data_IF_549915626137
#
_entry.id   IF_549915626137
#
_cell.length_a   1.000
_cell.length_b   1.000
_cell.length_c   1.000
_cell.angle_alpha   90.00
_cell.angle_beta   90.00
_cell.angle_gamma   90.00
#
_symmetry.space_group_name_H-M   'P 1'
#
loop_
_entity.id
_entity.type
_entity.pdbx_description
1 polymer ?
#
# COMPACT_ATOMS: atom_id res chain seq x y z
N UNK A 1 -20.89 -4.38 3.14
CA UNK A 1 -19.70 -3.65 2.16
C UNK A 1 -18.82 -4.60 1.33
N UNK A 2 -19.10 -3.87 -0.37
CA UNK A 2 -18.29 -4.56 -1.31
C UNK A 2 -17.31 -3.97 -1.58
N UNK A 3 -16.57 -4.00 -1.87
CA UNK A 3 -14.89 -3.51 -2.01
C UNK A 3 -14.86 -3.88 -3.41
N UNK A 4 -15.03 -2.86 -4.13
CA UNK A 4 -15.08 -2.86 -5.84
C UNK A 4 -13.27 -2.86 -6.32
N UNK A 5 -12.57 -2.07 -5.95
CA UNK A 5 -11.36 -2.14 -6.11
C UNK A 5 -10.42 -1.45 -4.73
N UNK A 6 -8.85 -1.59 -4.92
CA UNK A 6 -8.01 -1.05 -4.06
C UNK A 6 -7.02 0.22 -4.87
N UNK A 7 -7.36 1.00 -4.20
CA UNK A 7 -5.60 1.75 -4.39
C UNK A 7 -4.70 2.06 -3.43
N UNK A 8 -3.41 2.11 -3.63
CA UNK A 8 -2.37 2.40 -2.73
C UNK A 8 -2.03 3.35 -2.64
N UNK A 9 -1.85 4.17 -1.98
CA UNK A 9 -1.40 6.04 -1.97
C UNK A 9 -0.27 5.93 -1.21
N UNK A 10 0.91 6.82 -2.13
CA UNK A 10 2.47 6.76 -1.21
C UNK A 10 1.88 8.63 -1.05
N UNK A 11 2.42 9.00 0.47
CA UNK A 11 2.65 10.20 0.86
C UNK A 11 3.51 10.60 0.94
N UNK A 12 3.53 11.78 -0.06
CA UNK A 12 5.21 12.36 -0.35
C UNK A 12 5.24 13.92 0.09
N UNK A 13 6.43 14.52 0.55
CA UNK A 13 6.45 16.07 0.99
C UNK A 13 6.47 16.62 -0.20
N UNK A 14 5.96 17.81 -0.56
CA UNK A 14 6.23 18.56 -1.93
C UNK A 14 7.47 18.67 -2.24
N UNK A 15 8.16 18.88 -1.61
CA UNK A 15 9.50 19.33 -1.50
C UNK A 15 10.46 17.87 -2.02
N UNK A 16 10.14 16.91 -2.04
CA UNK A 16 10.56 15.64 -2.37
C UNK A 16 9.82 14.57 -3.38
N UNK A 17 8.63 15.44 -4.20
CA UNK A 17 8.00 14.54 -4.53
C UNK A 17 8.38 14.29 -6.08
N UNK A 18 8.67 15.10 -6.96
CA UNK A 18 9.11 15.08 -7.97
C UNK A 18 10.30 13.46 -8.35
N UNK A 19 11.21 13.63 -7.63
CA UNK A 19 12.09 12.52 -7.27
C UNK A 19 11.83 11.20 -6.83
N UNK A 20 10.99 11.03 -5.95
CA UNK A 20 10.32 9.85 -5.52
C UNK A 20 9.27 9.11 -6.96
N UNK A 21 8.60 10.39 -7.55
CA UNK A 21 7.93 10.05 -8.43
C UNK A 21 8.85 9.40 -10.08
N UNK A 22 10.09 10.52 -10.17
CA UNK A 22 10.95 9.35 -10.85
C UNK A 22 11.58 8.31 -10.60
N UNK A 23 12.11 8.04 -9.33
CA UNK A 23 12.27 6.98 -8.72
C UNK A 23 11.51 5.53 -9.19
N UNK A 24 9.97 5.81 -8.61
CA UNK A 24 9.11 4.91 -8.47
C UNK A 24 8.85 4.28 -10.25
N UNK A 25 8.83 5.57 -11.03
CA UNK A 25 8.06 5.08 -12.44
C UNK A 25 9.38 4.40 -13.30
N UNK A 26 10.51 4.65 -12.40
CA UNK A 26 11.78 4.02 -12.91
C UNK A 26 11.50 2.49 -12.53
N UNK A 27 11.08 2.08 -11.21
CA UNK A 27 11.33 0.97 -10.31
C UNK A 27 10.15 -0.38 -11.50
N UNK A 28 8.95 0.61 -11.30
CA UNK A 28 7.83 0.34 -12.25
C UNK A 28 7.74 -0.32 -13.67
N UNK A 29 8.48 0.51 -14.05
CA UNK A 29 8.40 0.76 -15.60
C UNK A 29 7.16 1.38 -15.69
N UNK A 30 6.38 2.23 -14.90
CA UNK A 30 5.26 2.41 -15.25
C UNK A 30 5.13 4.12 -15.56
N UNK A 31 4.31 4.83 -16.11
CA UNK A 31 4.52 6.34 -16.25
C UNK A 31 3.41 6.77 -15.45
N UNK A 32 3.93 8.30 -15.30
CA UNK A 32 3.17 9.14 -14.47
C UNK A 32 1.89 9.42 -15.03
N UNK A 33 0.88 9.66 -14.59
CA UNK A 33 -1.00 10.20 -15.61
C UNK A 33 -1.00 11.53 -15.14
N UNK A 34 -2.12 12.04 -15.67
CA UNK A 34 -2.59 13.13 -15.30
C UNK A 34 -2.60 13.11 -13.52
N UNK A 35 -1.77 14.06 -13.48
CA UNK A 35 -2.57 14.72 -11.90
C UNK A 35 -3.90 15.07 -11.94
N UNK A 36 -4.31 15.15 -10.56
CA UNK A 36 -5.98 15.17 -10.17
C UNK A 36 -5.96 16.06 -8.74
N UNK A 37 -7.01 16.33 -8.51
CA UNK A 37 -6.99 17.43 -7.06
C UNK A 37 -6.99 18.73 -7.48
N UNK A 38 -7.87 19.17 -6.44
CA UNK A 38 -7.84 20.85 -6.52
C UNK A 38 -6.35 21.71 -6.77
N UNK A 39 -5.35 20.87 -6.31
CA UNK A 39 -3.76 21.63 -6.13
C UNK A 39 -2.85 20.85 -6.79
N UNK A 40 -3.44 19.20 -8.15
CA UNK A 40 -2.86 18.40 -8.65
C UNK A 40 -1.83 17.77 -7.84
N UNK A 41 -2.54 17.45 -6.39
CA UNK A 41 -1.84 17.15 -5.03
C UNK A 41 -1.46 15.22 -5.34
N UNK A 42 -2.76 14.64 -6.56
CA UNK A 42 -2.84 13.23 -6.67
C UNK A 42 -1.95 12.65 -8.36
N UNK A 43 -1.25 11.94 -8.22
CA UNK A 43 -0.53 11.47 -9.36
C UNK A 43 -0.61 10.18 -9.21
N UNK A 44 -1.65 9.30 -10.17
CA UNK A 44 -1.17 7.64 -10.94
C UNK A 44 0.24 7.23 -11.30
N UNK A 45 0.48 6.52 -10.77
CA UNK A 45 1.22 5.41 -11.90
C UNK A 45 0.29 4.82 -13.15
N UNK A 46 0.47 4.82 -13.95
CA UNK A 46 -0.12 4.33 -15.02
C UNK A 46 0.36 2.78 -15.74
N UNK A 47 0.18 1.64 -15.38
CA UNK A 47 0.45 0.36 -16.08
C UNK A 47 0.19 0.36 -17.41
N UNK A 48 1.34 -0.37 -17.56
CA UNK A 48 0.90 -0.32 -19.68
C UNK A 48 -0.21 -1.28 -20.28
N UNK A 49 -0.84 -1.83 -18.78
CA UNK A 49 -2.15 -2.90 -19.06
C UNK A 49 -2.60 -3.03 -17.79
N UNK A 50 -4.11 -3.31 -17.57
CA UNK A 50 -4.63 -3.58 -16.37
C UNK A 50 -5.12 -2.55 -15.86
N UNK A 51 -5.62 -2.16 -14.80
CA UNK A 51 -6.03 -0.96 -14.11
C UNK A 51 -4.97 -0.70 -12.99
N UNK A 52 -4.94 0.54 -12.83
CA UNK A 52 -3.93 1.47 -12.09
C UNK A 52 -4.41 1.41 -10.79
N UNK A 53 -3.24 1.00 -9.69
CA UNK A 53 -3.72 0.95 -8.35
C UNK A 53 -2.45 1.50 -7.76
N UNK A 54 -1.70 2.54 -7.57
CA UNK A 54 -0.54 2.86 -7.15
C UNK A 54 -0.61 4.41 -7.04
N UNK A 55 -0.99 4.94 -6.76
CA UNK A 55 -0.85 6.62 -6.46
C UNK A 55 0.21 7.32 -5.65
N UNK A 56 0.58 8.68 -6.13
CA UNK A 56 1.13 9.27 -5.48
C UNK A 56 0.17 10.50 -4.58
N UNK A 57 0.97 11.02 -3.40
CA UNK A 57 0.15 12.48 -3.30
C UNK A 57 0.99 13.37 -2.13
N UNK A 58 0.85 14.36 -2.74
CA UNK A 58 1.74 15.50 -2.58
C UNK A 58 1.48 16.11 -1.16
N UNK A 59 1.73 15.83 0.01
CA UNK A 59 1.42 16.46 0.77
C UNK A 59 2.24 17.34 2.11
N UNK A 60 1.67 18.31 2.64
CA UNK A 60 2.13 19.22 3.60
C UNK A 60 3.13 18.56 4.80
N UNK A 61 2.91 17.39 5.14
CA UNK A 61 3.33 16.76 6.11
C UNK A 61 5.38 16.46 5.78
N UNK A 62 6.33 16.29 6.77
CA UNK A 62 7.25 15.96 6.75
C UNK A 62 8.38 14.55 6.33
N UNK A 63 7.12 13.87 6.73
CA UNK A 63 7.33 12.52 6.95
C UNK A 63 6.29 11.74 6.17
N UNK A 64 7.15 11.43 4.76
CA UNK A 64 6.32 10.19 4.22
C UNK A 64 5.78 9.15 4.41
N UNK A 65 4.93 8.03 4.23
CA UNK A 65 4.00 7.28 4.63
C UNK A 65 3.02 6.56 2.98
N UNK A 66 2.37 5.75 3.61
CA UNK A 66 1.49 4.84 2.87
C UNK A 66 0.37 4.73 3.38
N UNK A 67 -1.19 5.23 2.62
CA UNK A 67 -2.48 4.53 3.28
C UNK A 67 -3.15 3.66 1.69
N UNK A 68 -4.13 3.13 2.25
CA UNK A 68 -5.32 2.38 1.29
C UNK A 68 -6.43 3.11 1.14
N UNK A 69 -6.64 3.29 0.06
CA UNK A 69 -8.06 3.46 -0.66
C UNK A 69 -8.65 2.30 -1.28
N UNK A 70 -10.00 2.13 -0.44
CA UNK A 70 -10.71 1.01 -0.76
C UNK A 70 -12.27 1.89 -1.21
N UNK A 71 -12.22 1.44 -2.82
CA UNK A 71 -13.01 1.87 -3.79
C UNK A 71 -14.78 0.78 -3.49
N UNK A 72 -15.72 1.74 -3.47
CA UNK A 72 -16.79 1.12 -2.64
C UNK A 72 -17.89 2.09 -3.18
N UNK A 73 -19.19 1.57 -3.55
CA UNK A 73 -20.48 1.70 -4.43
C UNK A 73 -21.44 3.13 -3.31
N UNK A 74 -21.30 2.94 -2.04
CA UNK A 74 -21.75 3.25 -0.57
C UNK A 74 -20.91 4.65 0.15
N UNK A 75 -20.46 5.68 -0.02
CA UNK A 75 -19.27 5.85 1.10
C UNK A 75 -19.88 6.05 2.60
N UNK A 76 -21.38 6.42 2.77
CA UNK A 76 -21.63 6.48 3.85
C UNK A 76 -21.78 5.40 4.89
N UNK A 77 -22.32 4.93 3.95
CA UNK A 77 -22.63 2.94 4.38
C UNK A 77 -21.77 2.54 4.77
N UNK A 78 -20.43 2.40 3.75
CA UNK A 78 -18.88 1.86 4.14
C UNK A 78 -18.64 2.31 5.80
N UNK A 79 -18.68 3.95 5.64
CA UNK A 79 -17.93 4.85 6.86
C UNK A 79 -19.11 4.48 8.60
N UNK A 80 -20.10 4.29 7.88
CA UNK A 80 -20.72 4.03 9.46
C UNK A 80 -20.70 2.39 9.44
N UNK A 81 -20.57 1.62 8.72
CA UNK A 81 -20.05 -0.05 9.14
C UNK A 81 -18.56 -0.20 9.38
N UNK A 82 -17.68 1.04 9.23
CA UNK A 82 -16.56 1.18 9.42
C UNK A 82 -16.40 1.40 11.00
N UNK A 83 -16.96 2.48 11.29
CA UNK A 83 -17.30 3.50 13.01
C UNK A 83 -17.89 2.22 14.18
N UNK A 84 -18.97 1.16 13.08
CA UNK A 84 -19.68 0.47 13.76
C UNK A 84 -18.41 -0.58 14.45
N UNK A 85 -17.02 -1.21 13.80
CA UNK A 85 -16.04 -1.66 14.58
C UNK A 85 -15.07 -1.28 15.06
N UNK A 86 -15.23 0.19 15.17
CA UNK A 86 -14.15 0.51 15.64
C UNK A 86 -13.10 1.82 15.21
N UNK A 87 -13.19 1.95 13.72
CA UNK A 87 -13.01 3.08 13.31
C UNK A 87 -13.41 4.59 13.78
N UNK A 88 -12.08 5.25 13.33
CA UNK A 88 -12.74 6.91 13.69
C UNK A 88 -12.81 7.75 12.07
N UNK A 89 -13.86 7.86 11.97
CA UNK A 89 -14.28 8.98 10.82
C UNK A 89 -13.65 10.43 11.12
N UNK A 90 -12.33 10.77 10.46
CA UNK A 90 -11.26 11.89 10.40
C UNK A 90 -11.83 12.83 9.87
N UNK A 91 -12.60 12.58 8.29
CA UNK A 91 -12.83 14.15 7.09
C UNK A 91 -13.82 13.01 6.26
N UNK A 92 -14.69 13.62 5.87
CA UNK A 92 -15.84 13.59 4.72
C UNK A 92 -16.04 14.65 4.15
N UNK A 93 -15.48 14.36 2.72
CA UNK A 93 -15.92 15.13 1.64
C UNK A 93 -16.26 14.70 0.43
N UNK A 94 -17.00 15.39 -1.01
CA UNK A 94 -17.26 14.96 -1.98
C UNK A 94 -16.44 13.89 -2.43
N UNK A 95 -16.89 12.62 -2.77
CA UNK A 95 -16.16 11.09 -2.97
C UNK A 95 -15.05 11.10 -2.05
N UNK A 96 -15.17 11.11 -1.20
CA UNK A 96 -13.80 10.71 -0.24
C UNK A 96 -14.30 10.25 1.52
N UNK A 97 -14.18 9.25 2.42
CA UNK A 97 -14.43 9.12 3.78
C UNK A 97 -12.55 8.98 4.22
N UNK A 98 -12.24 9.89 4.73
CA UNK A 98 -11.33 9.55 5.78
C UNK A 98 -11.19 8.88 7.26
N UNK A 99 -10.29 7.69 7.55
CA UNK A 99 -10.91 6.57 8.39
C UNK A 99 -9.47 6.67 9.04
N UNK A 100 -9.57 6.07 10.48
CA UNK A 100 -7.80 5.86 11.14
C UNK A 100 -9.08 4.38 11.46
N UNK A 101 -8.12 3.48 11.50
CA UNK A 101 -8.90 1.88 12.24
C UNK A 101 -8.44 2.46 13.55
N UNK A 102 -9.18 1.14 14.53
CA UNK A 102 -9.06 1.44 15.79
C UNK A 102 -7.18 1.31 16.53
N UNK A 103 -6.54 0.78 15.56
CA UNK A 103 -5.05 1.39 16.21
C UNK A 103 -4.13 2.63 15.90
N UNK A 104 -5.39 3.71 14.66
CA UNK A 104 -4.78 4.69 14.27
C UNK A 104 -4.22 5.00 13.00
N UNK A 105 -4.29 3.78 12.39
CA UNK A 105 -3.82 3.68 10.92
C UNK A 105 -4.32 4.25 10.38
N UNK A 106 -4.49 5.38 9.17
CA UNK A 106 -4.99 6.20 8.18
C UNK A 106 -5.53 4.82 6.87
N UNK A 107 -6.92 5.26 6.40
CA UNK A 107 -6.82 4.63 5.50
C UNK A 107 -8.55 5.32 4.68
N UNK A 108 -8.51 5.31 3.50
CA UNK A 108 -10.26 5.82 3.02
C UNK A 108 -10.62 4.89 2.17
N UNK A 109 -12.32 5.62 2.39
CA UNK A 109 -13.32 4.92 1.26
C UNK A 109 -13.41 6.37 0.29
N UNK A 110 -12.85 5.33 -0.83
CA UNK A 110 -13.54 6.41 -2.23
C UNK A 110 -14.61 5.79 -3.26
N UNK A 111 -14.95 6.89 -4.16
CA UNK A 111 -15.92 6.30 -5.03
C UNK A 111 -15.33 5.42 -6.00
N UNK A 112 -16.12 4.15 -6.01
CA UNK A 112 -15.57 3.72 -7.77
C UNK A 112 -15.45 4.18 -9.22
N UNK A 113 -14.39 4.37 -9.70
CA UNK A 113 -14.21 4.88 -10.81
C UNK A 113 -15.40 4.21 -11.90
N UNK A 114 -15.91 4.81 -12.92
CA UNK A 114 -16.64 4.01 -13.76
C UNK A 114 -15.97 3.64 -15.07
N UNK A 115 -16.39 2.76 -15.43
CA UNK A 115 -15.39 1.63 -16.64
C UNK A 115 -14.07 0.74 -16.06
N UNK A 116 -13.68 0.57 -14.91
CA UNK A 116 -12.47 -0.09 -14.43
C UNK A 116 -13.29 -1.45 -14.88
N UNK A 117 -11.52 -2.38 -15.40
CA UNK A 117 -11.81 -3.33 -16.05
C UNK A 117 -12.04 -4.14 -14.45
N UNK A 118 -11.19 -3.87 -13.30
CA UNK A 118 -11.15 -4.70 -12.38
C UNK A 118 -9.72 -6.13 -12.72
N UNK A 119 -9.12 -5.67 -13.60
CA UNK A 119 -8.05 -6.47 -13.87
C UNK A 119 -6.40 -5.77 -13.26
N UNK A 120 -6.03 -6.49 -12.21
CA UNK A 120 -4.38 -6.04 -11.89
C UNK A 120 -3.14 -6.02 -12.83
N UNK A 121 -2.46 -5.26 -13.03
CA UNK A 121 -1.50 -4.97 -13.89
C UNK A 121 -0.41 -6.00 -14.01
N UNK A 122 -0.32 -6.77 -14.84
CA UNK A 122 1.34 -7.55 -14.74
C UNK A 122 2.28 -7.58 -14.76
N UNK A 123 2.99 -8.34 -13.79
CA UNK A 123 4.04 -8.10 -13.23
C UNK A 123 5.40 -7.43 -14.40
N UNK A 124 5.86 -6.38 -13.99
CA UNK A 124 7.00 -5.94 -14.96
C UNK A 124 7.85 -6.67 -14.75
N UNK A 125 9.00 -7.17 -16.10
CA UNK A 125 10.07 -7.58 -15.78
C UNK A 125 11.65 -6.64 -16.61
N UNK A 126 12.56 -7.14 -15.80
CA UNK A 126 13.98 -6.37 -16.00
C UNK A 126 14.65 -7.51 -16.32
N UNK A 127 16.25 -7.03 -16.24
CA UNK A 127 17.39 -7.69 -16.21
C UNK A 127 17.62 -8.59 -15.19
N UNK A 128 16.83 -7.98 -13.91
CA UNK A 128 16.60 -8.85 -12.40
C UNK A 128 15.49 -9.68 -12.26
N UNK A 129 14.56 -9.78 -12.95
CA UNK A 129 13.07 -10.84 -13.69
C UNK A 129 12.10 -10.14 -13.38
N UNK A 130 11.22 -10.86 -12.84
CA UNK A 130 9.45 -10.20 -12.50
C UNK A 130 9.66 -9.61 -11.15
N UNK A 131 9.39 -8.47 -11.16
CA UNK A 131 8.81 -7.54 -9.71
C UNK A 131 7.63 -7.31 -9.72
N UNK A 132 6.97 -6.55 -8.74
CA UNK A 132 5.45 -6.12 -8.70
C UNK A 132 5.27 -5.46 -6.93
N UNK A 133 4.90 -4.22 -7.58
CA UNK A 133 4.28 -3.61 -5.86
C UNK A 133 2.81 -4.30 -5.63
N UNK A 134 3.02 -5.50 -4.89
CA UNK A 134 1.64 -6.23 -4.90
C UNK A 134 1.53 -6.84 -3.38
N UNK A 135 1.60 -6.01 -2.14
CA UNK A 135 2.08 -5.74 -0.95
C UNK A 135 1.69 -4.94 -0.30
N UNK A 136 0.77 -4.42 0.69
CA UNK A 136 0.69 -3.33 1.53
C UNK A 136 0.89 -3.81 2.94
N UNK A 137 1.97 -3.33 3.43
CA UNK A 137 2.37 -4.34 5.09
C UNK A 137 1.72 -3.48 6.10
N UNK A 138 1.01 -3.38 6.76
CA UNK A 138 0.66 -2.93 8.08
C UNK A 138 1.64 -3.23 9.61
N UNK A 139 2.02 -2.01 9.56
CA UNK A 139 3.15 -2.60 10.95
C UNK A 139 2.28 -1.46 11.74
N UNK A 140 1.85 -2.42 12.96
CA UNK A 140 1.12 -2.55 13.87
C UNK A 140 1.92 -2.36 15.75
N UNK A 141 1.73 -1.34 16.21
CA UNK A 141 2.41 -1.46 17.37
C UNK A 141 1.66 -2.88 18.44
N UNK A 142 2.05 -4.13 19.00
CA UNK A 142 1.89 -4.86 19.68
C UNK A 142 0.35 -4.82 20.93
N UNK A 143 0.20 -4.07 20.64
CA UNK A 143 -0.94 -3.70 22.18
C UNK A 143 -2.00 -3.50 21.11
N UNK A 144 -2.03 -3.09 19.83
CA UNK A 144 -3.04 -3.45 18.76
C UNK A 144 -2.91 -3.89 18.02
N UNK A 145 -2.31 -4.73 17.79
CA UNK A 145 -1.77 -6.17 16.58
C UNK A 145 -3.25 -6.54 16.50
N UNK A 146 -3.99 -7.61 17.41
CA UNK A 146 -4.80 -8.52 17.38
C UNK A 146 -6.28 -7.88 16.73
N UNK A 147 -6.31 -6.18 17.64
CA UNK A 147 -7.62 -5.28 17.46
C UNK A 147 -7.59 -4.89 16.00
N UNK A 148 -6.61 -4.95 14.97
CA UNK A 148 -6.59 -3.97 13.84
C UNK A 148 -6.55 -5.15 12.95
N UNK A 149 -6.00 -6.34 13.20
CA UNK A 149 -5.97 -7.61 12.41
C UNK A 149 -7.85 -7.99 12.40
N UNK A 150 -8.36 -8.12 13.33
CA UNK A 150 -9.24 -8.26 13.59
C UNK A 150 -10.49 -7.30 12.46
N UNK A 151 -10.52 -6.14 12.92
CA UNK A 151 -10.54 -5.22 12.20
C UNK A 151 -10.73 -5.17 11.02
N UNK A 152 -9.71 -5.37 10.22
CA UNK A 152 -9.56 -5.75 9.01
C UNK A 152 -10.10 -7.16 8.46
N UNK A 153 -10.31 -8.17 9.08
CA UNK A 153 -10.95 -9.46 8.63
C UNK A 153 -12.19 -8.84 8.93
N UNK A 154 -13.08 -8.44 10.09
CA UNK A 154 -14.47 -8.08 9.53
C UNK A 154 -15.00 -6.69 8.99
N UNK A 155 -14.08 -5.84 8.57
CA UNK A 155 -14.85 -4.65 7.26
C UNK A 155 -14.66 -5.81 6.16
N UNK A 156 -13.60 -6.25 5.50
CA UNK A 156 -13.69 -6.67 4.25
C UNK A 156 -14.22 -7.91 4.22
N UNK A 157 -14.57 -8.56 5.26
CA UNK A 157 -15.24 -9.88 5.24
C UNK A 157 -14.05 -11.39 4.94
N UNK A 158 -12.76 -10.44 4.63
CA UNK A 158 -11.94 -11.64 4.46
C UNK A 158 -11.18 -12.70 4.86
N UNK A 159 -10.68 -13.39 5.05
CA UNK A 159 -10.05 -14.45 6.04
C UNK A 159 -8.79 -14.09 6.47
N UNK A 160 -8.76 -13.99 7.73
CA UNK A 160 -7.73 -14.32 8.40
C UNK A 160 -7.12 -15.42 8.27
N UNK A 161 -5.82 -15.34 8.31
CA UNK A 161 -5.11 -16.54 7.88
C UNK A 161 -4.18 -16.67 9.42
N UNK A 162 -4.38 -16.31 10.22
CA UNK A 162 -3.77 -16.27 11.75
C UNK A 162 -2.53 -15.82 11.62
N UNK A 163 -1.68 -15.32 13.22
CA UNK A 163 -0.20 -14.80 13.15
C UNK A 163 0.68 -16.02 12.90
N UNK A 164 1.77 -15.81 11.97
CA UNK A 164 2.65 -16.42 12.30
C UNK A 164 4.52 -15.90 12.37
N UNK A 165 4.51 -16.45 13.52
CA UNK A 165 5.64 -14.57 14.14
C UNK A 165 5.45 -14.13 14.26
N UNK A 166 6.07 -13.06 13.65
CA UNK A 166 5.03 -11.34 13.50
C UNK A 166 4.30 -10.69 12.63
N UNK A 167 3.98 -11.81 12.08
CA UNK A 167 3.09 -11.39 10.57
C UNK A 167 1.99 -12.01 10.91
N UNK A 168 0.90 -11.75 10.07
CA UNK A 168 -0.44 -12.47 9.72
C UNK A 168 -1.14 -11.72 8.63
N UNK A 169 -1.88 -12.70 7.70
CA UNK A 169 -2.12 -12.27 6.76
C UNK A 169 -3.94 -12.56 6.43
N UNK A 170 -4.46 -11.19 5.58
CA UNK A 170 -5.71 -11.25 5.37
C UNK A 170 -5.87 -11.93 3.86
N UNK A 171 -6.36 -13.01 3.65
CA UNK A 171 -6.89 -13.50 1.99
C UNK A 171 -7.70 -12.44 1.30
N UNK A 172 -6.56 -11.55 1.12
CA UNK A 172 -7.67 -10.88 -0.19
C UNK A 172 -8.08 -11.72 -1.86
N UNK A 173 -8.76 -10.95 -1.89
CA UNK A 173 -9.35 -11.70 -3.26
C UNK A 173 -8.41 -11.52 -4.48
N UNK A 174 -7.97 -12.42 -4.96
CA UNK A 174 -6.89 -13.12 -6.29
C UNK A 174 -6.94 -11.95 -7.15
N UNK A 175 -8.36 -11.16 -7.92
CA UNK A 175 -8.76 -10.16 -8.51
C UNK A 175 -8.38 -8.42 -8.52
N UNK A 176 -7.87 -8.52 -6.74
CA UNK A 176 -7.31 -6.99 -6.23
C UNK A 176 -5.98 -6.97 -6.37
N UNK A 177 -5.20 -5.78 -6.62
CA UNK A 177 -4.01 -5.76 -7.11
C UNK A 177 -3.20 -6.03 -5.97
N UNK A 178 -3.30 -6.05 -4.65
CA UNK A 178 -2.46 -5.67 -3.91
C UNK A 178 -2.76 -7.24 -2.65
N UNK A 179 -2.04 -7.46 -2.11
CA UNK A 179 -2.61 -7.93 -0.15
C UNK A 179 -2.29 -7.60 0.50
N UNK A 180 -2.58 -7.89 1.71
CA UNK A 180 -2.55 -7.09 2.81
C UNK A 180 -1.77 -8.29 3.75
N UNK A 181 -0.38 -7.62 4.65
CA UNK A 181 0.37 -8.13 5.32
C UNK A 181 -0.01 -7.62 6.59
N UNK A 182 -0.30 -7.60 7.97
CA UNK A 182 -0.32 -7.42 9.32
C UNK A 182 1.37 -7.81 9.74
N UNK A 183 2.07 -6.76 9.94
CA UNK A 183 3.01 -7.19 11.21
C UNK A 183 3.03 -6.58 12.12
N UNK A 184 3.05 -7.20 13.30
CA UNK A 184 3.77 -6.58 14.72
C UNK A 184 4.65 -6.46 15.16
N UNK A 185 4.76 -5.09 15.30
CA UNK A 185 5.87 -3.77 15.88
C UNK A 185 6.45 -5.15 17.17
N UNK A 186 8.18 -4.55 17.46
CA UNK A 186 8.60 -4.84 18.60
C UNK A 186 7.88 -3.89 19.54
N UNK A 187 7.95 -4.72 21.26
CA UNK A 187 7.16 -4.12 22.06
C UNK A 187 7.74 -3.17 22.77
N UNK A 188 8.86 -2.52 22.68
CA UNK A 188 9.84 -1.09 22.84
C UNK A 188 9.26 -0.18 21.22
N UNK A 189 8.52 -0.63 20.17
CA UNK A 189 8.80 0.24 19.14
C UNK A 189 8.18 1.51 19.76
N UNK A 190 9.15 2.97 19.45
CA UNK A 190 8.34 3.78 19.83
C UNK A 190 7.60 4.58 18.52
N UNK A 191 7.60 3.71 17.18
CA UNK A 191 6.38 4.16 16.55
C UNK A 191 5.44 3.93 16.39
N UNK A 192 4.32 4.49 15.86
CA UNK A 192 2.73 4.27 15.73
C UNK A 192 2.57 3.28 14.98
N UNK A 193 1.37 3.10 14.51
CA UNK A 193 0.93 2.63 13.11
C UNK A 193 1.33 3.26 12.22
N UNK A 194 1.68 2.31 10.78
CA UNK A 194 1.85 3.06 9.92
C UNK A 194 2.00 1.97 8.33
N UNK A 195 1.86 2.13 7.19
CA UNK A 195 2.21 0.80 6.35
C UNK A 195 3.52 1.36 5.48
N UNK A 196 4.08 0.37 4.70
CA UNK A 196 4.65 0.11 3.76
C UNK A 196 4.42 -0.62 2.75
N UNK A 197 5.25 -0.29 1.51
CA UNK A 197 4.99 -0.80 0.45
C UNK A 197 5.97 -2.46 0.40
N UNK A 198 5.59 -3.19 -0.36
CA UNK A 198 6.40 -4.52 -0.71
C UNK A 198 6.51 -5.01 -1.69
N UNK A 199 7.36 -5.09 -2.67
CA UNK A 199 7.53 -5.64 -3.68
C UNK A 199 7.50 -7.22 -3.94
N UNK A 200 7.23 -7.76 -4.74
CA UNK A 200 7.45 -9.77 -4.92
C UNK A 200 8.67 -9.36 -5.63
N UNK A 201 10.17 -10.15 -5.88
CA UNK A 201 10.62 -9.97 -7.21
C UNK A 201 11.33 -11.45 -7.03
N UNK A 202 11.50 -11.78 -8.79
CA UNK A 202 12.06 -13.44 -8.69
C UNK A 202 13.64 -13.01 -8.70
N UNK A 203 14.37 -12.46 -8.19
CA UNK A 203 15.40 -12.22 -7.98
C UNK A 203 15.43 -10.77 -7.15
N UNK A 204 15.58 -10.96 -5.96
CA UNK A 204 15.58 -10.16 -4.70
C UNK A 204 16.68 -9.15 -4.78
N UNK A 205 18.29 -10.13 -4.89
CA UNK A 205 19.25 -9.38 -4.38
C UNK A 205 19.41 -8.66 -5.64
N UNK A 206 19.27 -8.97 -6.65
CA UNK A 206 19.21 -8.27 -8.02
C UNK A 206 18.42 -6.70 -8.44
N UNK A 207 17.13 -7.08 -8.11
CA UNK A 207 16.10 -5.98 -7.55
C UNK A 207 16.42 -5.16 -6.64
N UNK A 208 16.84 -5.41 -5.58
CA UNK A 208 17.28 -4.37 -4.70
C UNK A 208 18.80 -3.58 -5.24
N UNK A 209 19.48 -4.71 -5.67
CA UNK A 209 20.83 -4.08 -6.05
C UNK A 209 20.64 -2.76 -7.25
N UNK A 210 18.98 -3.29 -8.14
CA UNK A 210 18.77 -2.53 -9.43
C UNK A 210 18.00 -0.57 -8.54
N UNK A 211 17.37 -1.03 -7.59
CA UNK A 211 16.51 -0.17 -7.09
C UNK A 211 17.90 1.07 -6.17
N UNK A 212 18.85 0.49 -6.07
CA UNK A 212 19.93 0.82 -5.55
C UNK A 212 20.97 2.12 -6.34
N UNK A 213 21.13 1.40 -7.29
CA UNK A 213 21.46 2.28 -8.55
C UNK A 213 20.58 3.65 -9.52
N UNK A 214 18.97 3.18 -9.05
CA UNK A 214 18.05 4.18 -8.98
C UNK A 214 18.14 5.39 -8.05
N UNK A 215 18.71 5.67 -6.93
CA UNK A 215 19.41 6.02 -5.90
C UNK A 215 18.43 5.80 -4.57
N UNK A 216 18.01 4.82 -4.40
CA UNK A 216 17.12 3.94 -3.10
C UNK A 216 18.75 3.53 -2.01
N UNK A 217 18.50 4.10 -0.78
CA UNK A 217 19.37 3.91 0.15
C UNK A 217 19.22 2.42 0.87
N UNK A 218 20.05 1.57 1.32
CA UNK A 218 20.09 0.15 2.14
C UNK A 218 19.62 0.67 3.59
N UNK A 219 18.66 0.32 3.81
CA UNK A 219 18.28 0.12 5.83
C UNK A 219 18.28 -1.21 6.55
N UNK A 220 17.99 -2.37 5.84
CA UNK A 220 18.56 -4.07 6.48
C UNK A 220 18.03 -4.69 5.35
N UNK A 221 18.98 -5.62 5.72
CA UNK A 221 18.87 -7.03 5.09
C UNK A 221 18.58 -8.39 5.85
N UNK A 222 17.52 -8.83 5.49
CA UNK A 222 16.65 -10.35 6.26
C UNK A 222 17.44 -11.56 5.35
N UNK A 223 17.05 -12.63 5.62
CA UNK A 223 17.11 -13.82 5.10
C UNK A 223 15.94 -13.36 3.91
N UNK A 224 14.83 -13.12 3.90
CA UNK A 224 13.50 -13.26 3.40
C UNK A 224 13.18 -12.07 2.79
N UNK A 225 13.95 -10.67 3.33
CA UNK A 225 13.67 -9.29 2.38
C UNK A 225 14.72 -8.58 2.48
N UNK A 226 15.05 -7.14 1.53
CA UNK A 226 15.85 -6.47 2.11
C UNK A 226 15.03 -4.87 2.29
N UNK A 227 14.80 -4.43 3.20
CA UNK A 227 14.84 -2.77 3.44
C UNK A 227 15.05 -1.79 2.79
N UNK A 228 14.78 -0.62 1.83
CA UNK A 228 15.33 0.20 1.32
C UNK A 228 14.74 1.55 1.75
N UNK A 229 15.10 2.67 1.24
CA UNK A 229 14.44 4.00 1.83
C UNK A 229 14.55 4.46 0.31
N UNK A 230 13.51 4.83 -0.39
CA UNK A 230 13.57 5.55 -1.97
C UNK A 230 14.02 7.23 -1.34
N UNK A 231 14.17 7.48 -2.47
CA UNK A 231 14.78 9.50 -2.54
C UNK A 231 13.99 10.14 -1.87
N UNK A 232 13.07 9.79 -1.16
CA UNK A 232 11.85 10.45 -0.99
C UNK A 232 12.21 10.71 0.52
N UNK A 233 12.92 9.42 1.55
CA UNK A 233 12.79 8.79 2.82
C UNK A 233 11.32 7.93 3.09
N UNK A 234 11.13 7.36 1.54
CA UNK A 234 9.74 6.40 2.08
C UNK A 234 10.58 4.98 2.18
N UNK A 235 10.10 4.36 3.36
CA UNK A 235 10.97 3.37 3.43
C UNK A 235 9.84 2.03 2.99
N UNK A 236 10.34 0.80 2.10
CA UNK A 236 9.92 0.17 1.44
C UNK A 236 10.66 -1.45 1.65
N UNK A 237 9.92 -2.32 1.39
CA UNK A 237 10.96 -3.93 1.35
C UNK A 237 10.77 -4.42 -0.25
N UNK A 238 11.93 -4.99 -0.60
CA UNK A 238 12.01 -6.21 -1.46
C UNK A 238 12.03 -7.13 -1.04
N UNK A 239 11.20 -7.96 -1.62
CA UNK A 239 11.14 -9.49 -1.00
C UNK A 239 11.28 -10.64 -1.99
N UNK A 240 11.84 -11.68 -1.50
CA UNK A 240 11.78 -13.07 -2.02
C UNK A 240 10.69 -14.19 -2.58
N UNK A 241 9.23 -13.02 -2.55
CA UNK A 241 8.69 -13.69 -2.64
C UNK A 241 8.11 -13.73 -4.15
N UNK A 242 7.62 -15.00 -4.61
CA UNK A 242 7.88 -15.37 -6.00
C UNK A 242 6.28 -14.50 -6.62
N UNK A 243 7.14 -13.74 -7.60
CA UNK A 243 6.03 -12.85 -8.61
C UNK A 243 4.91 -13.25 -9.10
N UNK A 244 4.18 -12.35 -8.64
CA UNK A 244 2.40 -12.89 -9.36
C UNK A 244 1.78 -13.93 -8.43
N UNK A 245 2.73 -14.45 -7.15
CA UNK A 245 2.20 -15.71 -6.48
C UNK A 245 1.00 -15.01 -5.54
N UNK A 246 -0.19 -15.36 -5.63
CA UNK A 246 -1.01 -15.24 -4.52
C UNK A 246 -1.67 -15.80 -3.15
N UNK A 247 -1.72 -15.21 -1.66
CA UNK A 247 -1.77 -16.37 -0.73
C UNK A 247 -3.32 -16.49 -0.90
N UNK A 248 -3.37 -17.83 -1.32
CA UNK A 248 -5.74 -17.78 -1.73
C UNK A 248 -5.49 -18.94 0.16
#
# INVERSE_FOLDING_TARGET
MEIRWLSILVDIPADRFDRSMEFWSAVTGWRPGRPIGDKDEYVPLDPPAGDRYLWFQRIGRDIPGCHLDLHVDDLDAAAAEAQERGARLVNSVDGLRVLDTPAGQPFCFVTEEPGRTRQAPPPPETASGRHLVDQLCFDLPAPDFERDADFWAALTGWRRRGQEDEFDRIAVPAWLPAQFLLQQLDEDAAEGPHAHLDLSADDRDAEAARHRQLGAEPVRRTADWTTLRDPAGLTYCVTGRRTGLRFT
#
